data_IF_795240887245
#
_entry.id   IF_795240887245
#
_cell.length_a   1.000
_cell.length_b   1.000
_cell.length_c   1.000
_cell.angle_alpha   90.00
_cell.angle_beta   90.00
_cell.angle_gamma   90.00
#
_symmetry.space_group_name_H-M   'P 1'
#
loop_
_entity.id
_entity.type
_entity.pdbx_description
1 polymer ?
#
# COMPACT_ATOMS: atom_id res chain seq x y z
N UNK A 1 5.67 75.34 5.80
CA UNK A 1 5.63 74.17 5.21
C UNK A 1 5.79 72.84 4.91
N UNK A 2 5.00 72.29 5.89
CA UNK A 2 4.05 71.05 4.28
C UNK A 2 5.31 70.54 3.63
N UNK A 3 4.95 69.43 3.31
CA UNK A 3 4.73 67.73 3.87
C UNK A 3 4.82 66.14 2.96
N UNK A 4 4.95 65.19 3.76
CA UNK A 4 4.39 64.17 2.64
C UNK A 4 6.02 63.82 2.33
N UNK A 5 6.39 62.66 2.83
CA UNK A 5 5.36 61.32 3.03
C UNK A 5 5.76 60.08 1.82
N UNK A 6 6.75 59.43 2.19
CA UNK A 6 6.89 57.75 2.15
C UNK A 6 6.00 56.75 1.83
N UNK A 7 5.35 56.95 0.85
CA UNK A 7 4.27 55.72 1.01
C UNK A 7 4.75 54.41 0.14
N UNK A 8 5.03 53.24 0.67
CA UNK A 8 5.09 52.23 0.61
C UNK A 8 2.99 51.63 -0.60
N UNK A 9 3.45 51.25 -1.86
CA UNK A 9 2.22 50.27 -2.31
C UNK A 9 2.89 49.98 -4.17
N UNK A 10 2.64 48.19 -3.94
CA UNK A 10 1.83 47.74 -5.06
C UNK A 10 1.99 48.42 -6.34
N UNK A 11 2.86 47.33 -7.41
CA UNK A 11 1.62 47.26 -8.61
C UNK A 11 2.21 45.46 -9.17
N UNK A 12 1.50 44.43 -9.49
CA UNK A 12 1.79 43.55 -10.05
C UNK A 12 2.61 43.69 -11.36
N UNK A 13 3.63 42.86 -12.13
CA UNK A 13 3.80 42.11 -13.45
C UNK A 13 3.70 40.67 -13.38
N UNK A 14 2.88 39.93 -13.92
CA UNK A 14 3.16 38.52 -14.01
C UNK A 14 4.04 37.85 -14.33
N UNK A 15 4.58 36.53 -13.64
CA UNK A 15 5.21 35.84 -14.00
C UNK A 15 4.16 34.74 -14.92
N UNK A 16 5.13 34.69 -16.31
CA UNK A 16 4.85 33.59 -17.26
C UNK A 16 4.00 32.53 -16.27
N UNK A 17 2.59 31.84 -16.17
CA UNK A 17 2.20 30.83 -16.05
C UNK A 17 2.98 29.54 -16.66
N UNK A 18 4.09 29.12 -16.57
CA UNK A 18 4.74 27.79 -17.10
C UNK A 18 3.20 26.63 -17.49
N UNK A 19 3.28 26.58 -18.81
CA UNK A 19 1.86 25.34 -19.03
C UNK A 19 2.02 24.39 -18.13
N UNK A 20 1.32 23.41 -17.69
CA UNK A 20 1.52 22.18 -16.85
C UNK A 20 2.58 21.22 -18.45
N UNK A 21 3.52 20.48 -18.05
CA UNK A 21 4.02 19.88 -18.67
C UNK A 21 2.89 18.83 -18.38
N UNK A 22 2.77 18.23 -19.75
CA UNK A 22 1.59 17.22 -20.19
C UNK A 22 3.03 16.06 -20.03
N UNK A 23 3.40 15.78 -18.66
CA UNK A 23 4.09 14.43 -18.61
C UNK A 23 3.52 13.28 -19.11
N UNK A 24 4.07 12.92 -20.64
CA UNK A 24 3.64 11.27 -21.14
C UNK A 24 3.24 10.63 -20.18
N UNK A 25 1.64 10.11 -20.41
CA UNK A 25 1.65 9.13 -19.46
C UNK A 25 2.26 7.83 -19.55
N UNK A 26 3.70 7.38 -19.84
CA UNK A 26 3.77 6.21 -20.23
C UNK A 26 2.82 5.16 -19.76
N UNK A 27 2.36 4.04 -20.67
CA UNK A 27 1.35 3.03 -20.50
C UNK A 27 1.82 1.93 -19.68
N UNK A 28 1.69 2.05 -18.69
CA UNK A 28 1.94 0.84 -17.60
C UNK A 28 1.52 -0.44 -19.17
N UNK A 29 2.63 -0.80 -19.41
CA UNK A 29 2.42 -2.45 -19.61
C UNK A 29 1.28 -2.95 -19.02
N UNK A 30 0.20 -3.94 -19.78
CA UNK A 30 -0.86 -4.68 -19.62
C UNK A 30 0.17 -6.11 -19.04
N UNK A 31 0.17 -6.19 -18.11
CA UNK A 31 0.40 -7.48 -17.39
C UNK A 31 -0.40 -8.53 -17.75
N UNK A 32 -0.25 -9.16 -18.13
CA UNK A 32 -1.34 -10.50 -18.50
C UNK A 32 -2.29 -10.29 -17.25
N UNK A 33 -3.17 -10.57 -18.10
CA UNK A 33 -5.02 -10.71 -17.58
C UNK A 33 -4.92 -12.09 -16.67
N UNK A 34 -4.53 -12.28 -15.87
CA UNK A 34 -4.88 -13.27 -15.14
C UNK A 34 -5.36 -13.04 -13.12
N UNK A 35 -5.06 -11.99 -12.82
CA UNK A 35 -5.74 -11.26 -11.85
C UNK A 35 -6.83 -10.41 -11.89
N UNK A 36 -8.31 -11.41 -11.37
CA UNK A 36 -9.63 -10.87 -10.84
C UNK A 36 -9.45 -9.90 -10.39
N UNK A 37 -8.80 -9.06 -9.77
CA UNK A 37 -8.67 -7.26 -9.16
C UNK A 37 -7.45 -7.10 -9.18
N UNK A 38 -7.44 -5.87 -9.48
CA UNK A 38 -5.88 -5.02 -10.02
C UNK A 38 -6.30 -3.66 -8.32
N UNK A 39 -5.35 -3.32 -8.04
CA UNK A 39 -5.16 -2.48 -6.64
C UNK A 39 -3.77 -1.48 -7.02
N UNK A 40 -4.02 -0.46 -6.96
CA UNK A 40 -3.01 1.02 -7.40
C UNK A 40 -2.50 1.77 -6.56
N UNK A 41 -1.91 1.75 -5.43
CA UNK A 41 -1.91 2.35 -4.40
C UNK A 41 -1.25 3.65 -5.17
N UNK A 42 -1.37 5.07 -4.63
CA UNK A 42 -1.24 6.40 -4.84
C UNK A 42 0.31 6.42 -4.06
N UNK A 43 1.60 6.96 -4.41
CA UNK A 43 2.47 6.88 -3.46
C UNK A 43 3.39 8.21 -4.05
N UNK A 44 2.81 9.46 -4.93
CA UNK A 44 3.02 10.22 -4.50
C UNK A 44 3.14 11.51 -3.50
N UNK A 45 4.09 12.69 -3.21
CA UNK A 45 4.49 12.99 -2.30
C UNK A 45 3.23 13.09 -0.93
N UNK A 46 1.92 13.66 -1.30
CA UNK A 46 1.02 13.88 -0.70
C UNK A 46 0.49 12.13 0.15
N UNK A 47 0.46 11.31 -0.66
CA UNK A 47 -0.39 10.23 -0.42
C UNK A 47 1.56 9.69 0.51
N UNK A 48 2.24 9.97 0.15
CA UNK A 48 3.16 9.29 0.63
C UNK A 48 3.69 9.70 1.88
N UNK A 49 3.07 11.12 2.42
CA UNK A 49 3.70 11.80 3.43
C UNK A 49 2.41 11.22 4.48
N UNK A 50 1.43 10.51 4.28
CA UNK A 50 0.10 10.57 4.94
C UNK A 50 -0.10 8.60 4.99
N UNK A 51 1.00 8.07 4.84
CA UNK A 51 1.12 6.46 4.96
C UNK A 51 1.23 6.09 3.74
N UNK A 52 1.14 6.22 2.55
CA UNK A 52 0.84 5.27 1.28
C UNK A 52 1.81 4.48 1.09
N UNK A 53 3.19 4.29 1.17
CA UNK A 53 4.23 3.12 1.08
C UNK A 53 3.69 2.67 2.23
N UNK A 54 3.52 2.71 3.37
CA UNK A 54 3.38 1.75 4.55
C UNK A 54 1.78 0.69 3.95
N UNK A 55 0.75 1.38 3.58
CA UNK A 55 -0.35 1.13 2.81
C UNK A 55 0.20 0.02 1.87
N UNK A 56 0.67 0.31 1.41
CA UNK A 56 1.56 -0.37 -0.04
C UNK A 56 1.84 -1.79 0.67
N UNK A 57 2.89 -1.56 1.10
CA UNK A 57 3.37 -2.81 1.84
C UNK A 57 2.30 -3.49 2.55
N UNK A 58 1.19 -3.15 3.25
CA UNK A 58 0.33 -3.41 4.12
C UNK A 58 -0.70 -3.90 2.78
N UNK A 59 -0.21 -3.82 1.85
CA UNK A 59 -1.20 -4.58 0.61
C UNK A 59 -0.65 -5.79 0.43
N UNK A 60 0.29 -5.53 0.15
CA UNK A 60 1.41 -6.43 -0.84
C UNK A 60 1.41 -7.20 0.37
N UNK A 61 1.13 -7.24 1.71
CA UNK A 61 1.71 -8.15 2.84
C UNK A 61 0.26 -8.97 3.03
N UNK A 62 -1.03 -8.22 2.75
CA UNK A 62 -2.19 -8.81 3.03
C UNK A 62 -3.22 -9.65 1.30
N UNK A 63 -2.22 -9.56 -0.07
CA UNK A 63 -2.93 -9.57 -1.24
C UNK A 63 -2.80 -11.06 -0.76
N UNK A 64 -3.99 -11.97 -1.29
CA UNK A 64 -3.96 -13.26 -1.82
C UNK A 64 -3.08 -13.31 -3.83
N UNK A 65 -2.98 -14.39 -3.81
CA UNK A 65 -2.49 -14.22 -5.85
C UNK A 65 -3.16 -14.11 -6.61
N UNK A 66 -4.91 -13.76 -6.35
CA UNK A 66 -5.81 -13.33 -7.42
C UNK A 66 -5.58 -11.68 -7.52
N UNK A 67 -4.68 -11.64 -6.47
CA UNK A 67 -5.12 -9.99 -6.52
C UNK A 67 -3.30 -9.42 -6.66
N UNK A 68 -3.68 -8.30 -8.25
CA UNK A 68 -2.55 -7.87 -7.97
C UNK A 68 -2.17 -6.35 -7.86
N UNK A 69 -1.00 -6.34 -6.69
CA UNK A 69 -0.79 -4.57 -6.38
C UNK A 69 0.16 -4.18 -6.83
N UNK A 70 0.00 -3.01 -7.00
CA UNK A 70 1.22 -2.02 -7.72
C UNK A 70 1.28 -0.62 -7.20
N UNK A 71 2.48 0.08 -7.01
CA UNK A 71 1.93 1.57 -6.87
C UNK A 71 1.98 2.34 -8.42
N UNK A 72 1.43 3.37 -7.95
CA UNK A 72 0.72 4.37 -9.11
C UNK A 72 1.37 5.99 -8.80
N UNK A 73 0.67 6.79 -9.77
CA UNK A 73 1.25 7.98 -9.66
C UNK A 73 0.03 9.08 -9.22
N UNK A 74 0.13 10.26 -9.27
CA UNK A 74 -1.05 10.75 -8.48
C UNK A 74 -3.10 10.59 -9.05
N UNK A 75 -3.68 10.01 -8.43
CA UNK A 75 -4.98 10.04 -8.92
C UNK A 75 -5.79 11.57 -8.49
N UNK A 76 -5.73 11.87 -8.54
CA UNK A 76 -6.42 13.53 -8.74
C UNK A 76 -7.14 13.79 -6.90
N UNK A 77 -6.74 13.23 -5.95
CA UNK A 77 -7.77 13.20 -5.07
C UNK A 77 -6.96 13.54 -3.39
N UNK A 78 -5.81 14.40 -4.01
CA UNK A 78 -4.83 14.62 -2.77
C UNK A 78 -5.50 15.72 -2.06
N UNK A 79 -5.23 15.25 -0.50
CA UNK A 79 -6.27 15.61 0.64
C UNK A 79 -6.90 14.65 1.35
N UNK A 80 -7.38 13.65 0.75
CA UNK A 80 -8.16 12.59 1.02
C UNK A 80 -7.51 11.23 1.66
N UNK A 81 -6.37 11.49 2.08
CA UNK A 81 -5.50 10.40 2.70
C UNK A 81 -4.48 9.32 1.57
N UNK A 82 -4.03 8.31 1.55
CA UNK A 82 -3.56 7.63 1.04
C UNK A 82 -4.86 7.29 -0.26
N UNK A 83 -4.40 7.49 -1.15
CA UNK A 83 -5.97 7.14 -2.29
C UNK A 83 -5.23 5.58 -3.17
N UNK A 84 -6.40 5.20 -3.30
CA UNK A 84 -6.35 3.84 -3.84
C UNK A 84 -7.17 3.70 -5.32
N UNK A 85 -6.79 3.31 -6.39
CA UNK A 85 -7.47 2.82 -7.51
C UNK A 85 -7.90 1.15 -7.27
N UNK A 86 -8.92 0.93 -8.01
CA UNK A 86 -8.93 -0.33 -7.94
C UNK A 86 -9.87 -0.93 -9.03
N UNK A 87 -9.77 -2.06 -9.57
CA UNK A 87 -10.21 -2.24 -11.11
C UNK A 87 -10.20 -3.40 -10.74
N UNK A 88 -12.11 -4.09 -10.92
CA UNK A 88 -12.60 -5.50 -10.64
C UNK A 88 -13.31 -5.66 -11.75
N UNK A 89 -13.39 -6.72 -12.72
CA UNK A 89 -14.01 -7.07 -13.73
C UNK A 89 -14.69 -5.95 -14.76
N UNK A 90 -13.45 -5.09 -14.86
CA UNK A 90 -13.48 -3.73 -16.47
C UNK A 90 -14.39 -2.47 -14.96
N UNK A 91 -14.93 -2.84 -14.49
CA UNK A 91 -14.92 -1.80 -13.32
C UNK A 91 -13.87 -0.65 -12.79
N UNK A 92 -13.63 -0.10 -12.43
CA UNK A 92 -13.04 0.67 -12.10
C UNK A 92 -13.30 2.07 -11.06
N UNK A 93 -12.87 1.79 -9.43
CA UNK A 93 -13.14 2.81 -8.51
C UNK A 93 -11.61 3.37 -7.56
N UNK A 94 -11.76 4.72 -7.12
CA UNK A 94 -11.07 5.43 -6.39
C UNK A 94 -11.36 5.84 -5.07
N UNK A 95 -10.73 5.03 -3.83
CA UNK A 95 -10.82 5.09 -2.50
C UNK A 95 -10.02 6.15 -1.97
N UNK A 96 -10.50 7.16 -1.44
CA UNK A 96 -9.61 7.59 -0.43
C UNK A 96 -9.83 7.15 1.23
N UNK A 97 -8.89 8.01 2.21
CA UNK A 97 -8.79 7.90 3.54
C UNK A 97 -8.16 6.10 3.73
N UNK A 98 -7.52 5.70 3.07
CA UNK A 98 -6.76 4.73 3.43
C UNK A 98 -5.75 4.11 4.08
N UNK A 99 -5.67 4.88 4.98
CA UNK A 99 -3.78 5.42 5.87
C UNK A 99 -3.52 4.12 6.22
N UNK A 100 -4.38 3.12 6.88
CA UNK A 100 -3.89 1.96 7.66
C UNK A 100 -3.62 0.77 7.27
N UNK A 101 -3.00 -0.38 7.53
CA UNK A 101 -2.94 -1.65 7.27
C UNK A 101 -4.53 -1.99 7.48
N UNK A 102 -5.37 -1.91 8.60
CA UNK A 102 -6.77 -1.77 9.17
C UNK A 102 -7.54 -1.64 7.77
N UNK A 103 -7.90 -0.50 7.58
CA UNK A 103 -8.56 0.30 6.74
C UNK A 103 -8.23 -0.35 5.11
N UNK A 104 -6.93 -1.20 4.76
CA UNK A 104 -6.24 -1.43 3.23
C UNK A 104 -7.33 -3.06 3.72
N UNK A 105 -7.18 -3.90 4.33
CA UNK A 105 -7.53 -5.14 4.76
C UNK A 105 -9.22 -4.95 4.53
N UNK A 106 -9.89 -4.05 5.31
CA UNK A 106 -11.28 -3.65 4.77
C UNK A 106 -11.54 -3.59 3.30
N UNK A 107 -10.56 -2.64 2.81
CA UNK A 107 -11.35 -2.46 1.50
C UNK A 107 -10.85 -3.96 0.46
N UNK A 108 -10.47 -4.74 0.81
CA UNK A 108 -9.85 -6.12 -0.03
C UNK A 108 -11.16 -6.65 0.80
N UNK A 109 -11.73 -6.60 1.48
CA UNK A 109 -12.98 -7.74 1.91
C UNK A 109 -13.61 -7.18 1.14
N UNK A 110 -14.08 -6.04 0.95
CA UNK A 110 -15.26 -4.75 -0.03
C UNK A 110 -14.90 -5.61 -1.68
N UNK A 111 -13.41 -5.61 -1.61
CA UNK A 111 -13.41 -5.88 -3.32
C UNK A 111 -13.73 -7.35 -3.61
N UNK A 112 -13.65 -7.99 -2.30
CA UNK A 112 -13.49 -9.60 -2.99
C UNK A 112 -14.38 -10.56 -2.18
N UNK A 113 -15.45 -9.87 -1.24
CA UNK A 113 -16.37 -10.36 -0.85
C UNK A 113 -15.99 -10.74 0.52
N UNK A 114 -16.97 -11.40 1.52
CA UNK A 114 -16.90 -11.84 3.12
C UNK A 114 -16.57 -13.31 2.47
N UNK A 115 -16.63 -13.79 1.32
CA UNK A 115 -16.25 -15.60 0.65
C UNK A 115 -14.74 -15.75 0.28
N UNK A 116 -14.37 -14.39 0.24
CA UNK A 116 -13.00 -14.19 -0.01
C UNK A 116 -11.69 -13.79 0.33
N UNK A 117 -12.47 -12.99 1.33
CA UNK A 117 -11.02 -12.19 2.31
C UNK A 117 -11.98 -11.99 3.41
N UNK A 118 -10.66 -12.08 4.51
CA UNK A 118 -11.61 -11.95 5.64
C UNK A 118 -10.43 -11.19 6.51
N UNK A 119 -10.90 -9.80 6.79
CA UNK A 119 -10.11 -8.44 7.02
C UNK A 119 -9.31 -8.96 8.54
N UNK A 120 -10.08 -9.32 9.17
CA UNK A 120 -9.86 -9.75 10.59
C UNK A 120 -8.77 -10.93 10.94
N UNK A 121 -8.56 -11.75 9.96
CA UNK A 121 -7.76 -13.26 9.82
C UNK A 121 -6.97 -12.46 8.67
N UNK A 122 -6.84 -11.94 8.06
CA UNK A 122 -5.90 -11.24 7.27
C UNK A 122 -5.01 -10.15 7.97
N UNK A 123 -5.22 -9.37 8.59
CA UNK A 123 -4.47 -8.89 9.72
C UNK A 123 -3.95 -8.95 11.06
N UNK A 124 -4.04 -10.27 11.54
CA UNK A 124 -3.67 -11.54 12.03
C UNK A 124 -2.60 -12.06 12.08
N UNK A 125 -2.91 -12.28 10.81
CA UNK A 125 -1.94 -13.00 10.07
C UNK A 125 -0.78 -12.11 9.63
N UNK A 126 -1.17 -10.64 9.44
CA UNK A 126 0.07 -9.57 9.09
C UNK A 126 0.64 -9.18 9.84
N UNK A 127 0.38 -9.25 11.16
CA UNK A 127 0.26 -8.99 12.85
C UNK A 127 1.77 -9.99 13.12
N UNK A 128 1.08 -11.35 12.73
CA UNK A 128 2.11 -12.58 12.89
C UNK A 128 3.25 -12.93 12.11
N UNK A 129 3.19 -12.18 10.89
CA UNK A 129 4.41 -12.08 9.96
C UNK A 129 5.71 -11.20 10.44
N UNK A 130 5.26 -10.07 10.91
CA UNK A 130 5.87 -9.16 11.09
C UNK A 130 6.66 -9.33 12.48
N UNK A 131 5.92 -9.92 13.41
CA UNK A 131 6.77 -10.54 14.73
C UNK A 131 7.66 -11.87 14.04
N UNK A 132 6.96 -12.26 13.14
CA UNK A 132 8.35 -13.59 13.48
C UNK A 132 9.19 -12.71 12.30
N UNK A 133 9.51 -11.91 11.50
CA UNK A 133 10.33 -10.89 10.88
C UNK A 133 11.14 -10.50 11.91
N UNK A 134 10.73 -9.72 12.86
CA UNK A 134 11.12 -9.37 14.15
C UNK A 134 12.05 -10.59 15.12
N UNK A 135 11.35 -11.81 15.19
CA UNK A 135 12.45 -12.79 15.75
C UNK A 135 13.08 -13.17 14.78
N UNK A 136 13.29 -12.92 13.77
CA UNK A 136 14.16 -13.57 12.64
C UNK A 136 15.80 -12.42 12.85
N UNK A 137 15.31 -11.49 12.86
CA UNK A 137 16.23 -10.24 13.05
C UNK A 137 17.26 -10.39 14.50
N UNK A 138 16.18 -10.66 15.40
CA UNK A 138 16.49 -11.07 16.96
C UNK A 138 17.61 -12.23 16.96
N UNK A 139 17.16 -13.29 15.62
CA UNK A 139 17.98 -14.51 15.57
C UNK A 139 17.26 -15.66 16.34
N UNK A 140 16.05 -15.39 16.82
CA UNK A 140 15.58 -16.18 17.35
C UNK A 140 14.25 -16.82 15.95
N UNK A 141 14.78 -18.48 15.38
CA UNK A 141 14.52 -18.74 14.59
C UNK A 141 13.60 -19.41 15.26
N UNK A 142 13.23 -20.11 16.70
CA UNK A 142 12.36 -21.06 17.05
C UNK A 142 10.72 -20.31 16.94
N UNK A 143 11.17 -18.99 17.74
CA UNK A 143 9.85 -18.05 17.89
C UNK A 143 9.37 -17.73 16.59
N UNK A 144 10.21 -17.23 16.17
CA UNK A 144 9.48 -17.05 14.17
C UNK A 144 8.99 -18.16 13.68
N UNK A 145 9.02 -19.76 13.84
CA UNK A 145 8.77 -20.73 12.87
C UNK A 145 7.27 -20.93 13.89
N UNK A 146 7.38 -20.83 15.03
CA UNK A 146 5.83 -20.96 16.16
C UNK A 146 4.84 -20.31 15.24
N UNK A 147 5.62 -18.58 14.81
CA UNK A 147 4.31 -17.48 15.12
C UNK A 147 3.85 -18.08 13.39
N UNK A 148 5.29 -18.07 12.39
CA UNK A 148 4.92 -18.13 10.94
C UNK A 148 3.99 -20.05 10.66
N UNK A 149 3.70 -20.69 11.82
CA UNK A 149 3.02 -21.94 11.59
C UNK A 149 1.87 -21.42 12.38
N UNK A 150 1.24 -20.62 13.26
CA UNK A 150 0.46 -20.51 13.68
C UNK A 150 -0.70 -19.40 12.82
N UNK A 151 0.38 -19.00 11.88
CA UNK A 151 -0.66 -17.86 10.41
C UNK A 151 -1.07 -18.66 9.46
N UNK A 152 -0.33 -19.76 9.31
CA UNK A 152 -0.70 -21.31 8.58
C UNK A 152 -2.27 -21.83 8.97
N UNK A 153 -2.31 -21.68 10.53
CA UNK A 153 -3.49 -22.57 11.21
C UNK A 153 -4.61 -21.41 10.60
N UNK A 154 -4.77 -19.65 10.96
CA UNK A 154 -5.74 -19.23 10.45
C UNK A 154 -6.34 -19.18 9.55
N UNK A 155 -5.52 -19.89 8.23
CA UNK A 155 -6.07 -19.87 6.57
C UNK A 155 -6.21 -18.76 6.05
N UNK A 156 -5.93 -17.59 6.14
CA UNK A 156 -6.02 -15.98 6.12
C UNK A 156 -5.78 -16.55 4.67
N UNK A 157 -6.44 -15.84 3.47
CA UNK A 157 -6.94 -16.17 2.43
C UNK A 157 -5.96 -15.41 1.58
N UNK A 158 -4.54 -14.35 1.66
CA UNK A 158 -3.53 -13.70 1.22
C UNK A 158 -2.99 -14.02 2.14
N UNK A 159 -1.06 -13.90 1.15
CA UNK A 159 -0.12 -13.71 1.76
C UNK A 159 0.72 -15.04 2.31
N UNK A 160 0.28 -16.05 2.13
CA UNK A 160 0.84 -17.60 2.35
C UNK A 160 1.89 -17.78 1.75
N UNK A 161 2.00 -17.42 0.72
CA UNK A 161 3.11 -17.42 -0.14
C UNK A 161 4.46 -16.92 0.22
N UNK A 162 4.43 -15.70 0.91
CA UNK A 162 5.30 -14.79 1.81
C UNK A 162 5.78 -15.80 3.32
N UNK A 163 4.37 -16.38 3.90
CA UNK A 163 4.66 -17.53 5.22
C UNK A 163 5.42 -18.61 4.85
N UNK A 164 5.37 -19.49 3.71
CA UNK A 164 6.30 -20.36 3.11
C UNK A 164 7.56 -20.06 3.09
N UNK A 165 7.89 -19.28 2.16
CA UNK A 165 9.21 -18.35 1.71
C UNK A 165 10.11 -18.21 3.67
N UNK A 166 9.18 -17.54 4.18
CA UNK A 166 9.61 -17.43 5.26
C UNK A 166 10.46 -18.36 5.94
N UNK A 167 8.93 -19.49 6.13
CA UNK A 167 9.58 -20.67 7.00
C UNK A 167 10.47 -21.23 7.00
N UNK A 168 10.57 -20.95 5.25
CA UNK A 168 12.27 -22.04 5.16
C UNK A 168 13.38 -21.40 5.08
N UNK A 169 13.13 -20.10 4.95
CA UNK A 169 14.12 -19.30 5.65
C UNK A 169 14.70 -19.71 7.22
N UNK A 170 13.60 -19.71 8.12
CA UNK A 170 13.86 -20.30 9.09
C UNK A 170 14.46 -21.53 9.29
N UNK A 171 13.95 -22.95 8.94
CA UNK A 171 14.17 -24.22 9.28
C UNK A 171 16.02 -24.20 8.31
N UNK A 172 16.30 -23.04 7.60
CA UNK A 172 17.58 -23.14 6.71
C UNK A 172 18.90 -22.89 8.14
N UNK A 173 18.15 -21.71 8.82
CA UNK A 173 19.32 -21.33 10.24
C UNK A 173 19.28 -21.85 11.02
N UNK A 174 18.05 -22.87 11.32
CA UNK A 174 18.44 -23.97 12.37
C UNK A 174 18.87 -25.32 11.77
N UNK A 175 18.95 -25.86 10.96
CA UNK A 175 19.79 -26.89 10.19
C UNK A 175 21.26 -26.14 9.82
N UNK A 176 21.49 -24.90 9.72
CA UNK A 176 23.10 -24.55 9.36
C UNK A 176 23.58 -24.28 10.62
N UNK A 177 23.15 -24.19 11.70
CA UNK A 177 24.44 -24.03 13.50
C UNK A 177 24.77 -25.77 13.56
#
# INVERSE_FOLDING_TARGET
MAAAGATAFSCSLASPRRPPRHRSRRPTTPRASGAAVEIRVCTNRTCARQGGREVLAALEGLAPTRVDVASCGCLGRCGAGPNIGASVSGSAAVFGHVGTAARAAQLLEHLLGASGFDAAAGLAALAAREKAEAALEKGDAAEAEALLTETLRMNACGGLHLVYRSRRSCLHCTIGR
#
